data_IF_562141458620
#
_entry.id   IF_562141458620
#
_cell.length_a   1.000
_cell.length_b   1.000
_cell.length_c   1.000
_cell.angle_alpha   90.00
_cell.angle_beta   90.00
_cell.angle_gamma   90.00
#
_symmetry.space_group_name_H-M   'P 1'
#
loop_
_entity.id
_entity.type
_entity.pdbx_description
1 polymer ?
#
# COMPACT_ATOMS: atom_id res chain seq x y z
N UNK A 1 4.92 6.02 -41.85
CA UNK A 1 4.28 4.32 -41.56
C UNK A 1 5.80 3.79 -40.85
N UNK A 2 5.93 3.38 -39.66
CA UNK A 2 6.94 2.73 -38.88
C UNK A 2 6.39 1.33 -39.13
N UNK A 3 7.07 0.23 -39.73
CA UNK A 3 6.79 -1.04 -39.82
C UNK A 3 7.77 -1.58 -38.68
N UNK A 4 6.63 -1.60 -37.04
CA UNK A 4 7.97 -2.30 -35.92
C UNK A 4 8.15 -3.39 -36.63
N UNK A 5 9.12 -4.15 -37.00
CA UNK A 5 9.19 -5.55 -37.00
C UNK A 5 9.17 -6.42 -35.48
N UNK A 6 7.80 -6.87 -35.80
CA UNK A 6 7.34 -8.12 -34.53
C UNK A 6 8.18 -9.03 -34.75
N UNK A 7 9.20 -8.90 -33.29
CA UNK A 7 9.81 -10.31 -33.37
C UNK A 7 9.45 -11.16 -32.54
N UNK A 8 8.53 -12.09 -33.15
CA UNK A 8 7.84 -13.11 -32.77
C UNK A 8 8.50 -14.34 -31.91
N UNK A 9 10.22 -13.98 -31.95
CA UNK A 9 11.17 -15.07 -31.30
C UNK A 9 11.08 -14.32 -29.77
N UNK A 10 10.82 -13.37 -29.68
CA UNK A 10 10.79 -13.27 -27.94
C UNK A 10 9.36 -13.68 -27.07
N UNK A 11 8.61 -14.31 -27.93
CA UNK A 11 7.58 -15.18 -27.46
C UNK A 11 8.46 -16.46 -26.70
N UNK A 12 9.13 -16.81 -27.23
CA UNK A 12 9.82 -18.40 -26.38
C UNK A 12 10.92 -17.78 -25.29
N UNK A 13 11.05 -16.84 -25.11
CA UNK A 13 11.69 -16.46 -24.04
C UNK A 13 10.62 -16.07 -22.59
N UNK A 14 9.79 -15.76 -23.35
CA UNK A 14 8.41 -15.44 -21.96
C UNK A 14 7.61 -16.71 -21.68
N UNK A 15 7.78 -17.73 -22.97
CA UNK A 15 7.23 -19.02 -22.34
C UNK A 15 6.93 -19.84 -21.29
N UNK A 16 9.03 -19.82 -20.79
CA UNK A 16 9.13 -20.48 -19.74
C UNK A 16 8.41 -20.41 -18.64
N UNK A 17 8.37 -18.98 -18.03
CA UNK A 17 7.82 -17.85 -17.16
C UNK A 17 6.34 -17.94 -17.00
N UNK A 18 5.69 -17.60 -18.36
CA UNK A 18 4.33 -17.76 -18.53
C UNK A 18 3.74 -19.44 -17.81
N UNK A 19 4.21 -20.06 -18.44
CA UNK A 19 4.05 -21.63 -17.64
C UNK A 19 4.20 -22.16 -16.54
N UNK A 20 4.97 -21.36 -15.91
CA UNK A 20 5.46 -21.30 -14.64
C UNK A 20 4.18 -20.54 -14.06
N UNK A 21 4.08 -19.40 -13.71
CA UNK A 21 3.31 -18.46 -13.50
C UNK A 21 1.77 -18.89 -13.84
N UNK A 22 1.59 -19.70 -15.06
CA UNK A 22 0.03 -20.26 -15.11
C UNK A 22 -0.30 -21.48 -13.98
N UNK A 23 1.03 -22.49 -13.76
CA UNK A 23 0.47 -23.60 -13.34
C UNK A 23 0.18 -23.21 -12.02
N UNK A 24 1.60 -22.14 -11.44
CA UNK A 24 1.31 -21.17 -9.49
C UNK A 24 -0.05 -20.94 -9.56
N UNK A 25 -0.78 -20.74 -10.60
CA UNK A 25 -1.96 -19.64 -10.55
C UNK A 25 -3.11 -20.49 -10.44
N UNK A 26 -3.36 -21.07 -11.54
CA UNK A 26 -4.34 -22.46 -12.10
C UNK A 26 -4.82 -23.03 -10.95
N UNK A 27 -3.65 -23.95 -10.55
CA UNK A 27 -4.21 -25.00 -9.90
C UNK A 27 -4.35 -24.66 -8.76
N UNK A 28 -4.08 -24.04 -7.86
CA UNK A 28 -5.01 -23.14 -6.74
C UNK A 28 -6.32 -22.44 -6.82
N UNK A 29 -6.03 -21.99 -8.05
CA UNK A 29 -7.10 -21.05 -8.44
C UNK A 29 -8.45 -22.03 -8.79
N UNK A 30 -8.09 -23.42 -9.71
CA UNK A 30 -9.03 -24.55 -9.71
C UNK A 30 -9.52 -25.47 -8.40
N UNK A 31 -8.61 -25.41 -7.53
CA UNK A 31 -8.69 -26.19 -6.05
C UNK A 31 -9.67 -24.94 -5.36
N UNK A 32 -9.67 -24.11 -5.46
CA UNK A 32 -10.37 -22.93 -4.19
C UNK A 32 -11.65 -23.04 -4.87
N UNK A 33 -12.10 -22.85 -6.17
CA UNK A 33 -13.29 -22.93 -6.84
C UNK A 33 -13.90 -24.66 -6.73
N UNK A 34 -13.13 -25.73 -6.74
CA UNK A 34 -13.59 -27.18 -6.75
C UNK A 34 -14.21 -26.72 -4.65
N UNK A 35 -13.40 -26.56 -4.06
CA UNK A 35 -13.96 -26.74 -2.19
C UNK A 35 -14.83 -25.38 -2.35
N UNK A 36 -15.14 -24.40 -3.13
CA UNK A 36 -16.05 -23.38 -2.56
C UNK A 36 -17.59 -23.89 -2.93
N UNK A 37 -17.45 -24.53 -3.60
CA UNK A 37 -19.09 -25.47 -3.82
C UNK A 37 -19.31 -27.03 -3.32
N UNK A 38 -18.42 -27.11 -2.18
CA UNK A 38 -18.42 -28.64 -1.42
C UNK A 38 -18.70 -27.91 -0.18
N UNK A 39 -19.35 -28.96 0.80
CA UNK A 39 -18.89 -28.94 2.44
C UNK A 39 -18.28 -30.25 2.63
N UNK A 40 -17.35 -29.53 3.08
CA UNK A 40 -15.95 -30.83 3.71
C UNK A 40 -15.90 -31.09 5.14
N UNK A 41 -16.48 -32.20 5.59
CA UNK A 41 -16.46 -32.62 6.77
C UNK A 41 -15.10 -33.43 7.22
N UNK A 42 -14.55 -33.88 6.19
CA UNK A 42 -13.26 -34.74 6.70
C UNK A 42 -12.98 -35.21 5.45
N UNK A 43 -11.53 -35.95 5.41
CA UNK A 43 -11.12 -35.86 3.51
C UNK A 43 -11.88 -37.10 3.09
N UNK A 44 -12.54 -37.60 3.30
CA UNK A 44 -13.28 -38.80 2.79
C UNK A 44 -14.76 -38.60 2.61
N UNK A 45 -15.33 -37.29 3.57
CA UNK A 45 -16.53 -37.16 3.88
C UNK A 45 -17.06 -35.47 2.72
N UNK A 46 -17.40 -35.56 1.55
CA UNK A 46 -17.38 -34.09 0.91
C UNK A 46 -18.82 -34.71 -0.21
N UNK A 47 -19.43 -33.51 0.19
CA UNK A 47 -20.54 -33.07 -0.36
C UNK A 47 -20.78 -31.65 -1.38
N UNK A 48 -20.96 -31.85 -2.75
CA UNK A 48 -21.46 -31.18 -3.61
C UNK A 48 -22.69 -30.25 -3.20
N UNK A 49 -22.43 -29.08 -2.81
CA UNK A 49 -23.71 -28.03 -2.25
C UNK A 49 -23.83 -26.60 -2.72
N UNK A 50 -23.01 -26.93 -3.94
CA UNK A 50 -23.39 -25.38 -5.10
C UNK A 50 -23.08 -24.39 -4.45
N UNK A 51 -24.04 -23.41 -4.55
CA UNK A 51 -23.94 -21.85 -4.51
C UNK A 51 -24.37 -21.72 -3.02
N UNK A 52 -24.72 -22.41 -2.50
CA UNK A 52 -25.31 -23.09 -0.85
C UNK A 52 -24.26 -21.65 0.34
N UNK A 53 -23.10 -21.96 0.12
CA UNK A 53 -22.22 -20.98 0.96
C UNK A 53 -22.16 -19.67 0.33
N UNK A 54 -21.97 -19.57 -0.87
CA UNK A 54 -22.32 -18.27 -1.72
C UNK A 54 -23.71 -17.86 -1.18
N UNK A 55 -24.69 -18.20 -0.76
CA UNK A 55 -25.75 -17.60 -0.69
C UNK A 55 -25.70 -17.07 0.44
N UNK A 56 -25.37 -17.88 1.83
CA UNK A 56 -25.51 -17.85 3.23
C UNK A 56 -24.12 -16.68 3.35
N UNK A 57 -23.14 -16.74 2.68
CA UNK A 57 -21.77 -15.65 3.18
C UNK A 57 -22.27 -14.36 2.58
N UNK A 58 -23.66 -14.51 1.73
CA UNK A 58 -23.46 -12.88 1.25
C UNK A 58 -24.79 -12.27 2.00
N UNK A 59 -25.60 -12.98 2.88
CA UNK A 59 -26.38 -12.58 3.99
C UNK A 59 -25.71 -12.35 5.36
N UNK A 60 -24.69 -13.22 5.70
CA UNK A 60 -23.84 -12.96 6.54
C UNK A 60 -24.01 -11.61 6.90
N UNK A 61 -24.49 -10.92 8.28
CA UNK A 61 -24.00 -9.65 8.48
C UNK A 61 -22.65 -9.29 8.94
N UNK A 62 -21.84 -10.19 9.43
CA UNK A 62 -20.66 -10.40 9.64
C UNK A 62 -19.43 -9.94 8.42
N UNK A 63 -20.26 -10.49 7.62
CA UNK A 63 -19.55 -10.05 5.82
C UNK A 63 -19.54 -8.96 5.82
N UNK A 64 -21.09 -7.84 5.82
CA UNK A 64 -20.80 -6.67 5.47
C UNK A 64 -20.59 -6.10 6.36
N UNK A 65 -20.63 -6.00 7.74
CA UNK A 65 -19.52 -5.03 8.99
C UNK A 65 -18.26 -5.15 8.40
N UNK A 66 -17.69 -6.24 7.94
CA UNK A 66 -16.31 -6.53 7.70
C UNK A 66 -15.86 -5.90 6.39
N UNK A 67 -16.59 -5.77 5.59
CA UNK A 67 -16.60 -5.35 4.07
C UNK A 67 -16.60 -3.55 4.56
N UNK A 68 -17.61 -2.90 5.17
CA UNK A 68 -17.29 -1.73 5.81
C UNK A 68 -16.19 -1.36 6.34
N UNK A 69 -15.79 -2.09 6.82
CA UNK A 69 -14.60 -1.49 8.21
C UNK A 69 -13.60 -1.57 7.12
N UNK A 70 -13.49 -2.80 6.08
CA UNK A 70 -12.03 -2.57 5.39
C UNK A 70 -12.24 -1.46 4.12
N UNK A 71 -13.42 -1.35 3.24
CA UNK A 71 -13.92 -0.13 2.92
C UNK A 71 -13.10 1.33 3.52
N UNK A 72 -13.61 1.54 4.45
CA UNK A 72 -13.16 2.18 5.73
C UNK A 72 -11.53 2.86 5.83
N UNK A 73 -11.12 1.40 6.66
CA UNK A 73 -9.78 1.18 6.81
C UNK A 73 -8.61 1.58 5.46
N UNK A 74 -9.30 1.08 4.29
CA UNK A 74 -8.34 1.63 3.19
C UNK A 74 -8.76 2.50 2.54
N UNK A 75 -9.90 4.03 2.56
CA UNK A 75 -9.78 4.63 2.61
C UNK A 75 -9.09 6.03 3.62
N UNK A 76 -9.56 5.96 4.61
CA UNK A 76 -8.65 6.68 5.71
C UNK A 76 -6.82 6.06 5.50
N UNK A 77 -6.13 5.17 5.16
CA UNK A 77 -5.08 4.72 4.92
C UNK A 77 -4.57 5.85 3.91
N UNK A 78 -5.47 5.62 2.47
CA UNK A 78 -4.87 6.19 1.09
C UNK A 78 -5.14 7.74 1.66
N UNK A 79 -6.06 8.13 2.21
CA UNK A 79 -6.09 9.46 2.67
C UNK A 79 -5.08 10.45 3.09
N UNK A 80 -4.40 9.49 4.36
CA UNK A 80 -3.33 10.04 5.07
C UNK A 80 -1.97 9.73 4.34
N UNK A 81 -1.69 8.33 3.55
CA UNK A 81 -0.50 8.12 2.90
C UNK A 81 -0.22 9.28 1.73
N UNK A 82 -1.30 9.25 0.84
CA UNK A 82 -1.08 9.99 -0.67
C UNK A 82 -0.51 11.24 -0.14
N UNK A 83 -1.37 11.82 0.54
CA UNK A 83 -0.79 13.50 0.73
C UNK A 83 0.20 13.66 1.95
N UNK A 84 0.51 12.71 2.45
CA UNK A 84 2.04 12.65 3.30
C UNK A 84 3.20 12.61 2.58
N UNK A 85 2.99 11.37 1.72
CA UNK A 85 3.88 11.16 0.93
C UNK A 85 4.12 12.02 -0.25
N UNK A 86 2.99 11.94 -1.23
CA UNK A 86 3.29 13.65 -1.85
C UNK A 86 3.77 14.80 -0.86
N UNK A 87 3.48 14.95 0.19
CA UNK A 87 4.56 16.33 1.11
C UNK A 87 5.75 15.98 1.79
N UNK A 88 6.14 14.48 1.87
CA UNK A 88 7.57 14.16 2.09
C UNK A 88 8.61 14.07 0.64
N UNK A 89 8.00 13.65 -0.25
CA UNK A 89 8.79 14.04 -1.43
C UNK A 89 8.84 15.32 -2.02
N UNK A 90 7.96 15.80 -1.73
CA UNK A 90 8.57 17.87 -2.34
C UNK A 90 9.23 18.53 -1.14
N UNK A 91 9.22 18.06 0.26
CA UNK A 91 10.04 18.36 1.04
C UNK A 91 12.11 18.32 0.79
N UNK A 92 11.60 16.98 0.25
CA UNK A 92 12.99 15.95 0.07
C UNK A 92 14.03 16.67 -0.56
N UNK A 93 15.38 17.15 -0.21
CA UNK A 93 16.10 17.34 -1.19
C UNK A 93 17.03 16.89 -2.56
N UNK A 94 16.88 17.93 -3.60
CA UNK A 94 17.03 17.47 -4.78
C UNK A 94 18.70 16.77 -5.17
N UNK A 95 19.47 17.90 -4.93
CA UNK A 95 20.89 17.17 -5.20
C UNK A 95 21.69 17.22 -3.56
N UNK A 96 23.18 16.40 -3.94
CA UNK A 96 23.77 16.53 -2.53
C UNK A 96 24.07 15.01 -1.29
N UNK A 97 24.12 15.37 -0.85
CA UNK A 97 24.72 14.20 0.40
C UNK A 97 23.12 13.67 1.21
N UNK A 98 22.53 14.73 1.62
CA UNK A 98 21.21 15.11 2.41
C UNK A 98 20.48 14.58 1.21
N UNK A 99 20.37 14.46 -0.23
CA UNK A 99 19.17 14.00 -1.04
C UNK A 99 18.96 11.80 -0.42
N UNK A 100 20.28 11.16 -0.79
CA UNK A 100 21.04 9.92 -0.42
C UNK A 100 21.10 9.67 1.06
N UNK A 101 20.79 10.59 1.78
CA UNK A 101 20.60 10.11 3.20
C UNK A 101 19.56 10.20 3.77
N UNK A 102 18.25 11.54 2.97
CA UNK A 102 16.82 10.86 3.14
C UNK A 102 16.03 9.81 2.51
N UNK A 103 16.78 9.38 1.20
CA UNK A 103 16.66 8.03 0.34
C UNK A 103 16.44 6.94 1.52
N UNK A 104 17.73 6.81 1.94
CA UNK A 104 18.20 5.82 3.18
C UNK A 104 17.47 5.96 4.57
N UNK A 105 16.81 6.75 4.81
CA UNK A 105 15.77 6.91 5.92
C UNK A 105 14.97 6.77 6.07
N UNK A 106 14.16 7.01 4.64
CA UNK A 106 12.80 6.92 4.01
C UNK A 106 12.77 4.90 3.45
N UNK A 107 14.09 4.46 3.13
CA UNK A 107 13.97 3.33 2.98
C UNK A 107 13.58 2.51 4.69
N UNK A 108 14.17 2.98 5.16
CA UNK A 108 14.69 2.16 6.35
C UNK A 108 13.13 1.14 6.74
N UNK A 109 12.00 2.08 6.94
CA UNK A 109 10.71 1.23 7.54
C UNK A 109 10.36 0.61 6.19
N UNK A 110 10.55 -0.05 5.36
CA UNK A 110 10.47 -0.90 3.90
C UNK A 110 11.17 -2.08 4.34
N UNK A 111 12.40 -2.19 4.90
CA UNK A 111 13.11 -3.01 4.74
C UNK A 111 13.20 -4.05 6.13
N UNK A 112 12.25 -3.37 6.92
CA UNK A 112 11.73 -4.24 8.11
C UNK A 112 10.47 -5.30 7.37
N UNK A 113 10.84 -6.58 7.87
CA UNK A 113 9.80 -7.91 6.93
C UNK A 113 8.87 -7.25 7.83
N UNK A 114 7.22 -7.94 7.49
CA UNK A 114 5.82 -7.38 7.97
C UNK A 114 5.70 -7.56 9.35
N UNK A 115 6.01 -8.88 9.72
CA UNK A 115 5.82 -9.62 10.70
C UNK A 115 6.95 -9.44 11.98
N UNK A 116 7.67 -8.53 11.67
CA UNK A 116 8.47 -8.00 12.52
C UNK A 116 8.41 -6.41 12.98
N UNK A 117 7.60 -6.12 12.03
CA UNK A 117 6.86 -4.46 12.15
C UNK A 117 5.87 -4.67 13.79
N UNK A 118 5.10 -5.62 13.29
CA UNK A 118 3.71 -6.27 14.32
C UNK A 118 4.35 -6.14 15.83
N UNK A 119 6.03 -6.59 15.83
CA UNK A 119 6.00 -7.62 17.02
C UNK A 119 6.42 -6.08 17.65
N UNK A 120 7.49 -5.10 17.15
CA UNK A 120 7.73 -4.09 18.03
C UNK A 120 6.89 -3.35 17.68
N UNK A 121 5.74 -2.83 17.08
CA UNK A 121 4.73 -1.86 17.73
C UNK A 121 3.77 -2.47 18.87
N UNK A 122 3.74 -3.73 18.90
CA UNK A 122 2.78 -4.56 20.26
C UNK A 122 4.10 -3.72 21.67
N UNK A 123 4.81 -3.99 21.03
CA UNK A 123 5.95 -3.70 22.15
C UNK A 123 6.03 -2.25 22.47
N UNK A 124 5.79 -1.31 21.45
CA UNK A 124 6.03 -0.08 21.45
C UNK A 124 5.08 0.47 22.23
N UNK A 125 3.88 -0.16 21.52
CA UNK A 125 2.29 0.81 22.17
C UNK A 125 1.92 0.16 23.62
N UNK A 126 2.75 -0.57 24.28
CA UNK A 126 2.16 -0.91 25.82
C UNK A 126 2.54 0.23 26.55
N UNK A 127 1.35 0.11 27.81
CA UNK A 127 1.65 0.68 28.34
C UNK A 127 2.42 1.08 29.39
N UNK A 128 3.23 -0.31 29.89
CA UNK A 128 3.85 -0.78 31.03
C UNK A 128 5.56 -0.24 30.94
N UNK A 129 5.85 -0.84 29.62
CA UNK A 129 7.06 -0.96 29.16
C UNK A 129 7.33 -0.47 28.06
N UNK A 130 6.29 0.17 27.23
CA UNK A 130 6.29 0.67 25.65
C UNK A 130 6.35 2.50 25.48
N UNK A 131 7.64 2.97 25.04
CA UNK A 131 7.44 4.30 24.94
C UNK A 131 5.97 5.13 24.55
N UNK A 132 5.61 4.52 23.75
CA UNK A 132 4.40 5.47 22.85
C UNK A 132 3.68 5.29 24.11
N UNK A 133 2.91 4.15 24.52
CA UNK A 133 1.98 3.90 25.32
C UNK A 133 2.08 4.69 27.22
N UNK A 134 3.65 4.57 27.39
CA UNK A 134 4.08 5.60 28.31
C UNK A 134 3.93 6.54 28.30
N UNK A 135 4.19 7.45 27.01
CA UNK A 135 4.18 8.76 27.10
C UNK A 135 2.15 9.19 26.72
N UNK A 136 1.61 8.38 26.43
CA UNK A 136 0.79 8.87 26.14
C UNK A 136 -0.22 8.96 27.03
N UNK A 137 -0.66 7.68 28.25
CA UNK A 137 -0.71 8.01 29.47
C UNK A 137 0.03 8.60 30.66
N UNK A 138 0.89 9.07 30.07
CA UNK A 138 1.61 10.26 31.37
C UNK A 138 0.86 11.53 30.83
N UNK A 139 0.70 11.82 29.64
CA UNK A 139 -0.05 13.08 29.05
C UNK A 139 -1.58 13.32 29.51
N UNK A 140 -2.01 11.98 30.16
CA UNK A 140 -3.56 11.52 30.65
C UNK A 140 -4.39 11.14 29.73
N UNK A 141 -3.98 11.17 28.32
CA UNK A 141 -4.78 9.98 27.37
C UNK A 141 -4.55 8.71 28.12
N UNK A 142 -5.70 7.82 28.17
CA UNK A 142 -5.86 6.26 28.39
C UNK A 142 -5.33 5.91 27.55
N UNK A 143 -4.62 5.50 27.15
CA UNK A 143 -4.89 4.56 25.73
C UNK A 143 -4.01 2.79 25.79
N UNK A 144 -4.80 1.91 25.77
CA UNK A 144 -4.43 1.05 25.91
C UNK A 144 -4.92 -0.12 24.52
N UNK A 145 -4.13 0.00 23.30
CA UNK A 145 -4.74 -1.16 22.13
C UNK A 145 -5.06 -2.71 22.12
N UNK A 146 -4.99 -2.95 23.39
CA UNK A 146 -5.18 -4.42 23.74
C UNK A 146 -6.60 -4.82 24.19
N UNK A 147 -7.06 -3.53 25.04
CA UNK A 147 -8.53 -3.85 25.70
C UNK A 147 -9.60 -2.32 24.92
N UNK A 148 -8.97 -1.73 24.45
CA UNK A 148 -9.91 -0.89 23.45
C UNK A 148 -9.81 -0.52 22.33
N UNK A 149 -11.03 -1.22 21.67
CA UNK A 149 -11.05 -1.18 19.96
C UNK A 149 -10.67 -0.01 19.10
N UNK A 150 -10.87 1.16 19.66
CA UNK A 150 -10.84 2.52 19.15
C UNK A 150 -8.77 3.04 18.89
N UNK A 151 -8.59 2.57 20.00
CA UNK A 151 -7.14 2.30 20.40
C UNK A 151 -6.25 1.79 19.09
N UNK A 152 -6.69 0.61 19.24
CA UNK A 152 -6.42 -0.77 18.41
C UNK A 152 -6.43 -0.32 17.04
N UNK A 153 -7.73 0.34 16.47
CA UNK A 153 -7.60 0.90 15.26
C UNK A 153 -6.60 1.94 14.79
N UNK A 154 -6.86 3.01 15.67
CA UNK A 154 -5.73 3.77 15.23
C UNK A 154 -4.47 3.84 15.43
N UNK A 155 -4.05 2.56 16.31
CA UNK A 155 -2.35 1.76 16.18
C UNK A 155 -2.07 1.16 15.33
N UNK A 156 -3.82 0.46 14.32
CA UNK A 156 -3.22 -0.31 13.15
C UNK A 156 -2.89 0.48 12.03
N UNK A 157 -3.80 1.75 12.63
CA UNK A 157 -3.58 3.15 10.85
C UNK A 157 -2.17 3.58 11.20
N UNK A 158 -1.58 3.70 12.38
CA UNK A 158 -0.19 4.70 12.38
C UNK A 158 0.91 3.33 11.84
N UNK A 159 0.67 2.35 12.21
CA UNK A 159 1.50 1.23 11.86
C UNK A 159 1.42 1.17 10.39
N UNK A 160 0.56 1.00 9.59
CA UNK A 160 0.25 0.75 8.15
C UNK A 160 0.85 2.38 7.71
N UNK A 161 0.35 3.64 7.98
CA UNK A 161 0.65 4.45 7.13
C UNK A 161 2.04 5.00 8.05
N UNK A 162 3.12 4.98 8.80
CA UNK A 162 4.67 4.93 9.21
C UNK A 162 4.99 4.13 8.09
N UNK A 163 4.58 2.52 8.03
CA UNK A 163 5.36 1.70 6.90
C UNK A 163 5.22 2.12 5.33
N UNK A 164 4.16 2.47 5.04
CA UNK A 164 4.12 2.26 3.78
C UNK A 164 4.10 3.66 3.20
N UNK A 165 3.84 4.89 3.64
CA UNK A 165 4.55 6.23 3.42
C UNK A 165 5.67 6.66 2.82
N UNK A 166 6.67 5.60 3.64
CA UNK A 166 7.56 5.75 2.84
C UNK A 166 7.82 5.08 1.24
N UNK A 167 7.18 3.90 1.05
CA UNK A 167 6.89 3.35 -0.05
C UNK A 167 6.34 4.64 -1.12
N UNK A 168 5.00 5.28 -0.83
CA UNK A 168 4.40 6.51 -1.47
C UNK A 168 5.44 7.53 -1.66
N UNK A 169 6.20 7.96 -0.76
CA UNK A 169 7.17 8.74 -0.84
C UNK A 169 8.63 8.68 -1.56
N UNK A 170 8.83 7.69 -1.75
CA UNK A 170 10.00 7.38 -2.46
C UNK A 170 9.06 7.25 -4.09
N UNK A 171 8.36 6.88 -4.31
CA UNK A 171 7.81 6.35 -5.70
C UNK A 171 7.19 8.20 -6.22
N UNK A 172 6.57 9.08 -5.02
CA UNK A 172 6.39 10.15 -5.71
C UNK A 172 7.84 10.85 -5.53
N UNK A 173 9.11 10.63 -5.21
CA UNK A 173 9.83 11.83 -5.29
C UNK A 173 10.77 11.19 -6.56
N UNK A 174 10.86 9.98 -7.47
CA UNK A 174 10.96 9.18 -8.38
C UNK A 174 10.03 9.96 -9.81
N UNK A 175 9.06 10.21 -9.27
CA UNK A 175 8.64 10.78 -10.46
C UNK A 175 8.09 12.37 -10.42
N UNK A 176 8.56 12.83 -9.43
CA UNK A 176 8.96 14.30 -9.93
C UNK A 176 10.42 14.52 -9.98
N UNK A 177 11.00 13.73 -9.76
CA UNK A 177 13.08 13.70 -10.13
C UNK A 177 12.62 13.39 -12.00
N UNK A 178 11.58 13.17 -12.73
CA UNK A 178 11.53 12.79 -14.03
C UNK A 178 11.00 14.10 -14.55
N UNK A 179 10.65 14.62 -13.84
CA UNK A 179 10.08 15.59 -14.67
C UNK A 179 11.14 16.96 -15.31
N UNK A 180 11.37 16.72 -16.39
CA UNK A 180 12.04 17.74 -17.29
C UNK A 180 12.62 19.42 -16.60
N UNK A 181 13.46 19.96 -16.59
CA UNK A 181 13.38 21.09 -16.00
C UNK A 181 13.44 22.40 -16.69
N UNK A 182 13.02 22.04 -17.93
CA UNK A 182 12.00 22.69 -18.51
C UNK A 182 11.32 23.84 -18.59
N UNK A 183 10.03 22.74 -17.64
CA UNK A 183 8.84 22.70 -16.96
C UNK A 183 9.07 24.03 -15.84
N UNK A 184 9.76 23.86 -15.57
CA UNK A 184 10.18 24.75 -14.14
C UNK A 184 10.74 25.67 -14.57
N UNK A 185 11.59 25.85 -15.36
CA UNK A 185 12.12 27.48 -16.33
C UNK A 185 11.13 27.58 -16.50
N UNK A 186 10.09 27.50 -17.39
CA UNK A 186 8.63 27.86 -17.92
C UNK A 186 8.22 28.77 -16.73
N UNK A 187 7.90 28.24 -15.93
CA UNK A 187 7.09 28.74 -14.63
C UNK A 187 7.53 29.71 -14.22
N UNK A 188 8.88 29.52 -14.16
CA UNK A 188 9.89 30.77 -13.75
C UNK A 188 9.96 31.88 -14.11
N UNK A 189 9.28 31.84 -15.60
CA UNK A 189 9.77 33.08 -16.86
C UNK A 189 7.71 33.67 -16.75
N UNK A 190 7.04 32.72 -16.52
CA UNK A 190 5.91 33.11 -15.68
C UNK A 190 5.37 33.65 -14.84
N UNK A 191 6.50 33.59 -13.82
CA UNK A 191 6.61 34.13 -12.34
C UNK A 191 5.36 33.15 -11.22
N UNK A 192 5.24 32.00 -12.14
CA UNK A 192 4.01 30.81 -11.67
C UNK A 192 4.22 30.73 -9.98
N UNK A 193 3.19 30.67 -9.18
CA UNK A 193 3.89 30.52 -7.81
C UNK A 193 4.12 29.01 -7.39
N UNK A 194 4.26 28.71 -6.14
CA UNK A 194 4.53 27.63 -5.95
C UNK A 194 3.52 26.59 -5.84
N UNK A 195 2.00 26.83 -5.55
CA UNK A 195 0.87 25.93 -5.95
C UNK A 195 0.53 25.88 -7.12
N UNK A 196 0.39 26.96 -8.06
CA UNK A 196 0.43 26.90 -9.48
C UNK A 196 1.52 25.64 -10.31
N UNK A 197 2.84 25.70 -9.90
CA UNK A 197 3.39 24.63 -10.09
C UNK A 197 3.23 23.53 -9.54
N UNK A 198 3.21 23.19 -8.27
CA UNK A 198 2.72 22.23 -8.10
C UNK A 198 1.32 21.21 -8.79
N UNK A 199 0.09 22.03 -8.65
CA UNK A 199 -1.16 21.89 -8.95
C UNK A 199 -1.09 21.55 -11.00
N UNK A 200 -0.40 22.03 -11.80
CA UNK A 200 -0.46 22.25 -13.48
C UNK A 200 0.56 21.69 -14.28
N UNK A 201 1.82 21.45 -12.99
CA UNK A 201 2.94 20.46 -13.75
C UNK A 201 3.26 19.10 -12.77
N UNK A 202 3.47 19.09 -11.10
CA UNK A 202 3.85 18.90 -11.02
C UNK A 202 3.39 17.30 -10.41
N UNK A 203 1.73 17.37 -10.11
CA UNK A 203 0.77 16.39 -9.82
C UNK A 203 0.23 16.01 -11.42
N UNK A 204 0.18 16.87 -12.36
CA UNK A 204 -0.51 16.36 -13.50
C UNK A 204 0.51 14.86 -14.16
N UNK A 205 1.75 15.53 -13.95
CA UNK A 205 2.82 15.00 -14.60
C UNK A 205 3.19 13.56 -13.12
N UNK A 206 2.76 13.42 -12.43
CA UNK A 206 2.75 12.62 -11.19
C UNK A 206 2.22 11.40 -11.36
N UNK A 207 1.06 11.47 -12.01
CA UNK A 207 -0.75 10.71 -12.07
C UNK A 207 0.00 9.20 -12.05
N UNK A 208 0.78 9.24 -13.29
CA UNK A 208 1.26 7.58 -13.07
C UNK A 208 1.83 7.12 -11.83
N UNK A 209 2.23 7.35 -11.18
CA UNK A 209 3.24 7.05 -10.19
C UNK A 209 2.28 6.89 -9.37
N UNK A 210 1.27 8.09 -8.93
CA UNK A 210 0.58 7.95 -8.02
C UNK A 210 -0.49 6.99 -8.20
N UNK A 211 -0.98 6.83 -9.26
CA UNK A 211 -1.78 5.35 -9.74
C UNK A 211 -1.07 4.34 -8.99
N UNK A 212 -0.12 4.28 -9.54
CA UNK A 212 1.08 3.24 -9.34
C UNK A 212 1.32 2.64 -7.47
N UNK A 213 1.17 3.89 -6.96
CA UNK A 213 0.99 3.98 -5.59
C UNK A 213 -0.23 3.43 -4.82
N UNK A 214 -1.28 4.32 -5.42
CA UNK A 214 -2.71 3.61 -5.34
C UNK A 214 -2.86 2.25 -5.19
N UNK A 215 -2.44 1.75 -6.16
CA UNK A 215 -2.88 0.10 -6.80
C UNK A 215 -1.91 -0.51 -5.62
N UNK A 216 -1.04 0.01 -5.27
CA UNK A 216 -0.13 -1.03 -4.41
C UNK A 216 -0.48 -0.85 -3.32
N UNK A 217 -1.31 0.21 -2.69
CA UNK A 217 -2.12 -0.24 -1.90
C UNK A 217 -3.36 -0.42 -1.47
#
# INVERSE_FOLDING_TARGET
MNNKVQNNKAWWLVLPVFLLVAFSAIIPMMTVVNYSVQDIFDQSSRYFVGTDWFRQVLQDPRLHDSLLRQFIYSACVLLIEIPLGIAIALCMPTKGRWSSLCLIVMTIPLLIPFNVVGTIWQIFGRGDIGLLGYVLNNIGISYNYAANASDAWVTVLIIDVWHWTSLVALLCYSGLRAIPDVYYQAARIDRASSWAVFRHIQLPKMKSVLLIAVMLR
#
